data_IF_546486899737
#
_entry.id   IF_546486899737
#
_cell.length_a   1.000
_cell.length_b   1.000
_cell.length_c   1.000
_cell.angle_alpha   90.00
_cell.angle_beta   90.00
_cell.angle_gamma   90.00
#
_symmetry.space_group_name_H-M   'P 1'
#
loop_
_entity.id
_entity.type
_entity.pdbx_description
1 polymer ?
#
# COMPACT_ATOMS: atom_id res chain seq x y z
N UNK A 1 12.27 1.21 19.63
CA UNK A 1 11.05 1.81 19.24
C UNK A 1 10.58 3.02 18.88
N UNK A 2 9.66 2.36 17.67
CA UNK A 2 9.16 3.31 16.82
C UNK A 2 7.69 4.04 17.44
N UNK A 3 8.08 5.50 17.66
CA UNK A 3 7.18 6.72 18.25
C UNK A 3 6.19 6.06 17.01
N UNK A 4 4.74 5.94 17.94
CA UNK A 4 3.62 5.82 17.21
C UNK A 4 3.14 8.01 17.33
N UNK A 5 3.00 7.98 15.34
CA UNK A 5 2.86 9.48 15.29
C UNK A 5 1.29 9.58 14.78
N UNK A 6 0.45 10.45 15.21
CA UNK A 6 -0.99 10.77 14.99
C UNK A 6 -0.91 12.13 13.82
N UNK A 7 -1.49 11.76 12.64
CA UNK A 7 -1.77 13.15 12.40
C UNK A 7 -3.60 14.18 12.55
N UNK A 8 -3.05 15.15 13.32
CA UNK A 8 -4.36 15.70 13.78
C UNK A 8 -4.76 17.24 12.81
N UNK A 9 -5.78 16.66 12.58
CA UNK A 9 -6.63 18.09 11.56
C UNK A 9 -7.55 18.60 13.11
N UNK A 10 -7.23 20.09 13.01
CA UNK A 10 -8.05 20.71 14.38
C UNK A 10 -8.41 22.05 12.89
N UNK A 11 -9.87 21.65 13.54
CA UNK A 11 -10.90 23.15 13.17
C UNK A 11 -12.12 23.68 14.34
N UNK A 12 -11.59 24.69 13.77
CA UNK A 12 -12.97 25.24 14.73
C UNK A 12 -14.44 25.53 13.91
N UNK A 13 -15.59 24.98 14.27
CA UNK A 13 -17.06 25.08 13.72
C UNK A 13 -17.37 25.95 14.25
N UNK A 14 -17.95 26.84 14.49
CA UNK A 14 -18.70 27.70 15.32
C UNK A 14 -18.11 27.89 16.80
N UNK A 15 -18.53 27.32 17.69
CA UNK A 15 -17.63 27.71 18.99
C UNK A 15 -17.27 26.11 19.48
N UNK A 16 -17.55 24.98 18.33
CA UNK A 16 -16.85 23.60 18.80
C UNK A 16 -15.62 23.63 18.15
N UNK A 17 -14.36 22.93 18.81
CA UNK A 17 -13.20 22.21 18.01
C UNK A 17 -13.58 21.35 17.53
N UNK A 18 -13.31 20.73 16.65
CA UNK A 18 -13.29 19.51 16.14
C UNK A 18 -11.89 18.88 15.76
N UNK A 19 -11.70 18.07 16.27
CA UNK A 19 -10.22 16.96 16.20
C UNK A 19 -10.91 16.22 14.94
N UNK A 20 -9.69 16.04 14.27
CA UNK A 20 -9.78 14.84 13.40
C UNK A 20 -8.64 14.02 13.57
N UNK A 21 -8.07 12.87 13.88
CA UNK A 21 -7.48 12.44 13.89
C UNK A 21 -7.63 11.38 12.75
N UNK A 22 -6.29 11.21 11.82
CA UNK A 22 -5.97 10.54 10.33
C UNK A 22 -5.06 9.70 10.69
N UNK A 23 -4.91 8.67 9.87
CA UNK A 23 -3.86 7.83 9.88
C UNK A 23 -2.84 8.32 8.87
N UNK A 24 -1.69 8.61 9.26
CA UNK A 24 -0.25 8.62 8.98
C UNK A 24 0.14 7.98 7.27
N UNK A 25 -0.52 6.57 7.41
CA UNK A 25 -0.46 5.74 6.55
C UNK A 25 -1.27 5.43 5.19
N UNK A 26 -0.70 5.73 4.07
CA UNK A 26 -1.79 5.70 2.92
C UNK A 26 -1.23 5.17 1.79
N UNK A 27 -1.81 3.84 1.30
CA UNK A 27 -1.49 2.91 -0.24
C UNK A 27 -2.31 4.16 -1.29
N UNK A 28 -0.80 4.14 -2.23
CA UNK A 28 -2.06 4.86 -3.37
C UNK A 28 -1.57 3.63 -4.51
N UNK A 29 -3.18 3.73 -5.32
CA UNK A 29 -3.18 2.66 -6.53
C UNK A 29 -2.69 3.77 -7.92
N UNK A 30 -1.18 4.17 -8.27
CA UNK A 30 -1.15 4.96 -9.58
C UNK A 30 -0.99 3.97 -10.58
N UNK A 31 -1.42 2.94 -10.35
CA UNK A 31 -1.44 1.63 -11.48
C UNK A 31 -2.88 1.76 -12.44
N UNK A 32 -2.98 1.47 -13.69
CA UNK A 32 -4.47 1.53 -14.32
C UNK A 32 -4.99 -0.11 -13.95
N UNK A 33 -4.97 -0.90 -13.15
CA UNK A 33 -5.48 -1.80 -12.86
C UNK A 33 -6.22 -1.65 -11.23
N UNK A 34 -7.21 -2.09 -10.93
CA UNK A 34 -7.91 -2.77 -9.25
C UNK A 34 -6.98 -3.26 -8.85
N UNK A 35 -6.55 -2.76 -7.74
CA UNK A 35 -5.43 -3.80 -6.70
C UNK A 35 -6.38 -4.32 -5.58
N UNK A 36 -6.04 -5.47 -4.60
CA UNK A 36 -6.60 -5.64 -3.35
C UNK A 36 -5.45 -5.52 -2.50
N UNK A 37 -5.95 -5.55 -1.29
CA UNK A 37 -4.59 -5.01 0.44
C UNK A 37 -5.62 -5.78 1.12
N UNK A 38 -4.52 -6.31 2.01
CA UNK A 38 -5.24 -6.98 3.20
C UNK A 38 -3.80 -6.91 4.45
N UNK A 39 -4.48 -6.67 5.23
CA UNK A 39 -3.46 -7.21 6.41
C UNK A 39 -3.62 -8.06 6.94
N UNK A 40 -2.38 -8.80 7.20
CA UNK A 40 -1.87 -10.03 8.05
C UNK A 40 -1.26 -10.08 9.24
N UNK A 41 -1.41 -11.33 10.15
CA UNK A 41 -0.53 -11.42 11.29
C UNK A 41 0.58 -11.99 11.08
N UNK A 42 1.80 -12.53 12.05
CA UNK A 42 2.49 -12.87 12.00
C UNK A 42 2.95 -14.57 11.60
N UNK A 43 1.47 -15.28 11.78
CA UNK A 43 1.18 -15.95 11.15
C UNK A 43 0.42 -16.53 9.88
N UNK A 44 0.19 -15.22 8.93
CA UNK A 44 -0.37 -15.69 7.77
C UNK A 44 -1.61 -15.17 8.01
N UNK A 45 -2.76 -15.34 8.68
CA UNK A 45 -4.14 -14.84 9.32
C UNK A 45 -4.11 -13.79 8.66
N UNK A 46 -5.30 -13.41 7.82
CA UNK A 46 -6.16 -12.06 7.45
C UNK A 46 -6.42 -11.11 9.17
N UNK A 47 -6.12 -9.87 9.30
CA UNK A 47 -6.45 -9.03 10.50
C UNK A 47 -7.27 -8.05 10.20
N UNK A 48 -7.49 -7.55 8.69
CA UNK A 48 -8.54 -6.76 8.40
C UNK A 48 -9.39 -7.23 7.29
N UNK A 49 -10.17 -6.79 6.69
CA UNK A 49 -11.21 -6.91 5.69
C UNK A 49 -10.28 -6.57 4.22
N UNK A 50 -10.62 -7.25 3.32
CA UNK A 50 -9.47 -7.22 2.36
C UNK A 50 -10.41 -5.62 1.65
N UNK A 51 -9.52 -5.41 0.91
CA UNK A 51 -9.64 -3.83 0.48
C UNK A 51 -9.22 -3.54 -0.81
N UNK A 52 -10.51 -3.48 -1.66
CA UNK A 52 -10.26 -3.47 -3.35
C UNK A 52 -9.70 -1.46 -3.12
N UNK A 53 -8.58 -1.64 -3.62
CA UNK A 53 -7.90 0.25 -4.40
C UNK A 53 -8.09 0.42 -5.76
N UNK A 54 -8.72 1.36 -6.36
CA UNK A 54 -8.80 1.42 -7.90
C UNK A 54 -8.09 2.53 -8.79
N UNK A 55 -7.80 2.24 -10.15
CA UNK A 55 -7.27 3.21 -10.53
C UNK A 55 -7.11 4.66 -9.81
N UNK A 56 -6.43 5.18 -9.44
CA UNK A 56 -5.54 6.69 -8.60
C UNK A 56 -6.48 6.84 -7.58
N UNK A 57 -6.79 5.31 -6.86
CA UNK A 57 -7.15 5.38 -5.47
C UNK A 57 -6.40 5.60 -4.65
N UNK A 58 -7.16 5.73 -3.30
CA UNK A 58 -6.55 5.45 -1.99
C UNK A 58 -6.91 5.09 -0.89
N UNK A 59 -6.14 4.27 -0.23
CA UNK A 59 -6.68 3.29 1.31
C UNK A 59 -5.88 4.17 2.48
N UNK A 60 -6.19 4.71 3.07
CA UNK A 60 -5.44 5.23 4.26
C UNK A 60 -5.40 3.36 5.16
N UNK A 61 -3.99 3.30 5.81
CA UNK A 61 -4.21 2.13 6.50
C UNK A 61 -4.42 2.13 8.48
N UNK A 62 -4.64 1.77 9.08
CA UNK A 62 -4.77 1.74 10.39
C UNK A 62 -3.44 1.85 11.19
N UNK A 63 -3.50 3.23 11.51
CA UNK A 63 -2.11 3.57 12.62
C UNK A 63 -1.52 2.43 13.60
N UNK A 64 -2.72 1.46 14.09
CA UNK A 64 -2.39 0.85 14.82
C UNK A 64 -1.66 -1.07 14.49
N UNK A 65 -2.14 -1.06 13.43
CA UNK A 65 -2.23 -2.17 12.47
C UNK A 65 -0.79 -2.23 11.93
N UNK A 66 -0.47 -1.15 11.35
CA UNK A 66 0.51 -1.11 10.47
C UNK A 66 1.87 -1.17 10.99
N UNK A 67 2.10 -0.96 12.79
CA UNK A 67 3.46 -1.10 13.43
C UNK A 67 3.46 -3.18 13.47
N UNK A 68 2.22 -3.79 13.67
CA UNK A 68 2.32 -5.03 14.12
C UNK A 68 2.29 -6.12 12.85
N UNK A 69 1.26 -5.50 11.68
CA UNK A 69 0.83 -6.80 11.19
C UNK A 69 1.44 -6.49 9.22
N UNK A 70 1.66 -7.02 8.99
CA UNK A 70 2.19 -7.35 7.47
C UNK A 70 1.51 -7.30 6.49
N UNK A 71 1.50 -6.57 5.13
CA UNK A 71 1.04 -6.43 4.05
C UNK A 71 0.92 -7.10 2.97
N UNK A 72 0.08 -7.56 2.64
CA UNK A 72 0.05 -8.39 1.13
C UNK A 72 -0.92 -7.78 0.20
N UNK A 73 -0.43 -7.52 -1.03
CA UNK A 73 -1.58 -7.06 -2.17
C UNK A 73 -1.51 -7.96 -3.60
N UNK A 74 -2.20 -7.98 -4.36
CA UNK A 74 -2.37 -8.69 -5.51
C UNK A 74 -3.02 -7.44 -6.81
N UNK A 75 -3.06 -7.52 -7.93
CA UNK A 75 -3.73 -7.52 -8.52
C UNK A 75 -5.04 -8.21 -8.33
N UNK A 76 -6.24 -7.59 -9.19
CA UNK A 76 -7.96 -7.75 -8.69
C UNK A 76 -7.75 -9.56 -9.65
N UNK A 77 -8.77 -10.22 -8.46
CA UNK A 77 -8.37 -11.31 -8.58
C UNK A 77 -8.92 -11.76 -9.67
N UNK A 78 -9.74 -11.31 -11.00
CA UNK A 78 -9.83 -11.86 -12.58
C UNK A 78 -8.61 -11.67 -13.19
N UNK A 79 -7.49 -11.32 -12.65
CA UNK A 79 -6.28 -11.38 -13.44
C UNK A 79 -5.41 -12.70 -13.01
N UNK A 80 -5.60 -13.85 -12.41
CA UNK A 80 -5.05 -14.59 -12.16
C UNK A 80 -4.15 -14.89 -11.36
N UNK A 81 -3.73 -13.56 -10.51
CA UNK A 81 -2.25 -13.34 -9.95
C UNK A 81 -3.04 -13.77 -8.30
N UNK A 82 -1.71 -14.05 -7.75
CA UNK A 82 -2.02 -14.39 -6.49
C UNK A 82 -1.05 -13.75 -5.48
N UNK A 83 -1.47 -13.42 -4.40
CA UNK A 83 -1.22 -12.65 -3.30
C UNK A 83 1.02 -12.33 -3.29
N UNK A 84 1.29 -11.49 -3.31
CA UNK A 84 2.52 -10.75 -2.86
C UNK A 84 3.12 -11.63 -1.67
N UNK A 85 4.64 -11.82 -1.25
CA UNK A 85 5.02 -12.08 -0.24
C UNK A 85 4.67 -10.98 0.91
N UNK A 86 4.54 -11.40 2.34
CA UNK A 86 4.11 -10.12 3.25
C UNK A 86 5.39 -9.96 3.35
N UNK A 87 4.63 -8.62 3.17
CA UNK A 87 5.97 -7.07 3.11
C UNK A 87 5.74 -6.23 4.69
N UNK A 88 6.28 -6.52 5.62
CA UNK A 88 6.80 -5.33 6.93
C UNK A 88 6.77 -4.03 6.60
N UNK A 89 5.87 -3.36 7.04
CA UNK A 89 6.03 -1.62 7.04
C UNK A 89 7.19 -1.26 7.06
N UNK A 90 8.19 -1.49 8.30
CA UNK A 90 9.56 -1.22 8.48
C UNK A 90 10.20 -1.22 7.13
N UNK A 91 10.13 -2.29 6.09
CA UNK A 91 11.11 -2.73 5.39
C UNK A 91 11.05 -1.75 4.12
N UNK A 92 9.15 -0.75 3.86
CA UNK A 92 8.96 -0.57 2.62
C UNK A 92 9.46 0.97 3.32
N UNK A 93 9.34 1.82 4.76
CA UNK A 93 10.16 2.80 4.72
C UNK A 93 11.53 3.12 4.94
N UNK A 94 12.27 1.78 4.66
CA UNK A 94 13.62 1.57 4.77
C UNK A 94 14.20 1.49 3.49
N UNK A 95 13.22 1.26 2.36
CA UNK A 95 13.68 0.81 0.88
C UNK A 95 13.32 2.21 0.12
N UNK A 96 13.58 3.29 -0.08
CA UNK A 96 13.17 4.22 -0.84
C UNK A 96 12.45 4.00 -1.97
N UNK A 97 12.70 3.09 -2.75
CA UNK A 97 11.51 2.40 -3.94
C UNK A 97 11.87 0.79 -4.10
N UNK A 98 11.22 -0.19 -4.15
CA UNK A 98 11.65 -1.62 -4.14
C UNK A 98 10.02 -2.27 -5.21
N UNK A 99 10.69 -3.35 -5.90
CA UNK A 99 9.55 -4.34 -6.63
C UNK A 99 8.40 -4.92 -5.78
N UNK A 100 7.55 -5.21 -6.19
CA UNK A 100 6.50 -6.28 -5.26
C UNK A 100 5.92 -7.34 -6.43
N UNK A 101 6.63 -8.74 -6.00
CA UNK A 101 6.48 -9.12 -7.17
C UNK A 101 4.82 -10.36 -6.77
N UNK A 102 3.89 -10.71 -7.46
CA UNK A 102 2.46 -11.15 -7.44
C UNK A 102 2.87 -12.29 -8.14
N UNK A 103 3.20 -13.91 -7.61
CA UNK A 103 3.50 -14.91 -8.88
C UNK A 103 1.90 -14.92 -9.47
N UNK A 104 1.98 -15.26 -10.63
CA UNK A 104 0.37 -15.86 -11.74
C UNK A 104 0.26 -17.31 -10.99
N UNK A 105 -1.12 -17.94 -11.07
CA UNK A 105 -1.89 -19.21 -10.71
C UNK A 105 -1.02 -20.19 -11.67
N UNK A 106 -1.04 -19.93 -13.23
CA UNK A 106 -0.09 -20.85 -13.95
C UNK A 106 1.10 -20.72 -13.72
N UNK A 107 2.29 -21.24 -13.74
CA UNK A 107 3.62 -21.78 -12.80
C UNK A 107 5.00 -21.05 -14.76
N UNK A 108 3.70 -21.37 -15.38
CA UNK A 108 4.08 -20.66 -17.04
C UNK A 108 4.48 -19.40 -16.88
N UNK A 109 3.20 -18.72 -16.04
CA UNK A 109 3.11 -16.93 -17.06
C UNK A 109 4.01 -16.34 -16.14
N UNK A 110 4.45 -15.40 -16.45
CA UNK A 110 4.98 -14.20 -15.78
C UNK A 110 4.53 -13.74 -14.50
N UNK A 111 5.51 -13.39 -13.57
CA UNK A 111 4.81 -13.00 -12.14
C UNK A 111 4.19 -11.14 -12.94
N UNK A 112 3.36 -10.45 -11.76
CA UNK A 112 2.88 -9.49 -12.31
C UNK A 112 4.09 -8.64 -11.36
N UNK A 113 4.79 -7.62 -11.20
CA UNK A 113 5.41 -6.73 -10.74
C UNK A 113 5.00 -5.37 -10.55
N UNK A 114 4.69 -5.07 -9.24
CA UNK A 114 4.41 -3.68 -9.00
C UNK A 114 5.62 -2.85 -8.79
N UNK A 115 6.09 -1.40 -9.15
CA UNK A 115 6.94 -0.97 -8.51
C UNK A 115 6.34 -0.02 -7.81
N UNK A 116 6.88 -0.14 -6.11
CA UNK A 116 6.31 1.01 -5.66
C UNK A 116 7.46 1.75 -4.70
N UNK A 117 7.15 2.85 -4.59
CA UNK A 117 8.22 3.60 -4.06
C UNK A 117 7.48 4.48 -2.71
N UNK A 118 8.33 4.70 -1.37
CA UNK A 118 7.66 5.13 -0.28
C UNK A 118 8.01 6.61 -0.68
N UNK A 119 7.38 7.89 -0.59
CA UNK A 119 7.54 9.14 -0.47
C UNK A 119 7.21 9.66 1.26
N UNK A 120 8.18 10.55 1.74
CA UNK A 120 7.98 10.59 2.86
C UNK A 120 8.24 12.39 3.11
N UNK A 121 6.77 12.96 3.63
CA UNK A 121 6.97 14.11 3.35
C UNK A 121 8.02 15.26 4.56
N UNK A 122 9.51 15.53 4.05
CA UNK A 122 10.45 16.21 4.59
C UNK A 122 10.01 17.49 4.69
N UNK A 123 9.29 18.19 4.26
CA UNK A 123 8.86 19.50 4.69
C UNK A 123 8.98 19.74 5.76
N UNK A 124 8.08 19.22 6.46
CA UNK A 124 8.18 19.15 8.13
C UNK A 124 9.27 17.64 8.54
N UNK A 125 10.16 18.10 9.14
CA UNK A 125 10.86 16.86 9.88
C UNK A 125 9.63 15.93 10.80
N UNK A 126 8.94 16.19 11.06
CA UNK A 126 7.52 15.73 11.97
C UNK A 126 6.80 15.04 11.18
N UNK A 127 6.35 15.06 9.85
CA UNK A 127 5.70 14.32 9.21
C UNK A 127 6.02 13.07 8.32
N UNK A 128 6.26 11.43 8.59
CA UNK A 128 6.19 10.47 8.18
C UNK A 128 4.48 10.41 7.61
N UNK A 129 4.32 10.70 5.96
CA UNK A 129 3.35 10.44 5.54
C UNK A 129 3.92 9.55 4.40
N UNK A 130 3.93 8.25 4.75
CA UNK A 130 4.71 7.38 3.48
C UNK A 130 3.24 7.16 2.40
N UNK A 131 3.15 7.86 1.29
CA UNK A 131 2.68 8.21 -0.03
C UNK A 131 3.18 6.85 -0.41
N UNK A 132 2.61 5.66 -0.85
CA UNK A 132 2.74 4.98 -1.63
C UNK A 132 2.27 4.71 -3.13
N UNK A 133 3.25 5.39 -4.64
CA UNK A 133 2.47 5.54 -5.49
C UNK A 133 3.39 4.39 -6.17
N UNK A 134 1.94 3.61 -6.91
CA UNK A 134 2.70 2.40 -7.49
C UNK A 134 2.64 2.39 -8.75
N UNK A 135 3.61 2.49 -9.70
CA UNK A 135 3.95 3.00 -10.74
C UNK A 135 3.84 1.62 -11.64
N UNK A 136 3.17 1.56 -12.40
CA UNK A 136 3.99 -0.21 -12.95
C UNK A 136 4.51 0.43 -14.36
N UNK A 137 5.98 -0.05 -14.15
CA UNK A 137 6.99 -0.53 -15.25
C UNK A 137 6.41 -1.51 -15.73
N UNK A 138 5.07 -1.44 -17.18
CA UNK A 138 4.86 -2.11 -17.87
C UNK A 138 5.90 -3.13 -18.46
N UNK A 139 6.95 -3.62 -17.87
CA UNK A 139 7.63 -4.93 -19.28
C UNK A 139 6.26 -6.07 -19.43
N UNK A 140 5.11 -5.75 -19.63
CA UNK A 140 4.19 -6.59 -20.49
C UNK A 140 5.63 -6.12 -21.92
N UNK A 141 6.18 -7.23 -22.23
CA UNK A 141 6.22 -7.08 -23.28
C UNK A 141 5.22 -8.36 -23.59
N UNK A 142 4.34 -7.10 -24.19
CA UNK A 142 2.87 -8.01 -25.43
C UNK A 142 3.95 -8.37 -26.42
N UNK A 143 4.27 -9.55 -27.38
CA UNK A 143 5.10 -9.82 -28.21
C UNK A 143 3.50 -8.63 -29.51
N UNK A 144 3.93 -7.77 -29.68
CA UNK A 144 3.24 -7.13 -31.03
C UNK A 144 4.01 -8.22 -32.04
N UNK A 145 3.18 -8.91 -32.69
CA UNK A 145 3.04 -9.61 -33.48
C UNK A 145 2.04 -8.55 -34.17
N UNK A 146 1.96 -7.44 -35.34
CA UNK A 146 2.80 -7.45 -36.14
C UNK A 146 4.44 -6.28 -36.34
#
# INVERSE_FOLDING_TARGET
KYANRLLCEVKVQENVKVVVIRSTYQIQNDTLYPLELTLIDDVGHPVSSLEKIGPGQSYPLPIEAVTKNRIRLQPDQGFGYKWCTAIRFEDLVAKKSFTIKCPHSDAKEAAFRFQAWVQTDTKDAIKLVPSFHTKTLSLMSIPFIF
#
